data_IF_077535401264
#
_entry.id   IF_077535401264
#
_cell.length_a   1.000
_cell.length_b   1.000
_cell.length_c   1.000
_cell.angle_alpha   90.00
_cell.angle_beta   90.00
_cell.angle_gamma   90.00
#
_symmetry.space_group_name_H-M   'P 1'
#
loop_
_entity.id
_entity.type
_entity.pdbx_description
1 polymer ?
#
# COMPACT_ATOMS: atom_id res chain seq x y z
N UNK A 1 -0.99 16.27 -0.02
CA UNK A 1 -1.54 15.90 -1.67
C UNK A 1 -1.50 14.61 -1.65
N UNK A 2 -2.44 14.10 -2.08
CA UNK A 2 -3.54 13.08 -2.44
C UNK A 2 -2.41 11.41 -2.77
N UNK A 3 -2.74 10.94 -1.52
CA UNK A 3 -2.25 9.78 -1.49
C UNK A 3 -2.89 8.52 -2.42
N UNK A 4 -4.17 8.58 -2.79
CA UNK A 4 -4.98 7.82 -3.78
C UNK A 4 -4.54 8.65 -4.99
N UNK A 5 -4.15 10.01 -5.71
CA UNK A 5 -3.64 10.27 -6.48
C UNK A 5 -2.45 9.22 -6.86
N UNK A 6 -1.44 9.08 -6.32
CA UNK A 6 0.30 7.99 -6.15
C UNK A 6 -0.59 6.93 -5.96
N UNK A 7 -1.47 6.43 -5.57
CA UNK A 7 -2.36 5.18 -5.72
C UNK A 7 -2.37 4.87 -7.40
N UNK A 8 -3.59 5.82 -7.76
CA UNK A 8 -4.19 5.47 -9.17
C UNK A 8 -2.68 5.59 -10.17
N UNK A 9 -1.71 6.30 -9.57
CA UNK A 9 -0.75 6.69 -10.73
C UNK A 9 0.11 4.92 -10.77
N UNK A 10 0.00 4.53 -9.44
CA UNK A 10 1.04 3.16 -9.54
C UNK A 10 -0.25 2.19 -10.32
N UNK A 11 -1.39 1.86 -10.19
CA UNK A 11 -2.22 1.36 -10.87
C UNK A 11 -2.05 1.51 -12.48
N UNK A 12 -2.08 2.69 -12.69
CA UNK A 12 -1.65 3.03 -14.12
C UNK A 12 -0.51 2.45 -14.97
N UNK A 13 0.42 2.22 -13.80
CA UNK A 13 2.19 2.32 -14.80
C UNK A 13 1.82 0.82 -14.35
N UNK A 14 1.14 0.09 -13.58
CA UNK A 14 1.06 -1.66 -13.20
C UNK A 14 0.36 -2.09 -14.92
N UNK A 15 -1.09 -1.69 -15.05
CA UNK A 15 -2.08 -1.44 -16.10
C UNK A 15 -0.90 -1.62 -17.18
N UNK A 16 -0.35 0.03 -17.75
CA UNK A 16 0.22 -0.37 -18.96
C UNK A 16 1.39 -1.39 -19.08
N UNK A 17 1.95 -1.66 -18.27
CA UNK A 17 3.33 -2.45 -18.06
C UNK A 17 2.48 -4.30 -18.18
N UNK A 18 1.68 -4.37 -18.04
CA UNK A 18 0.87 -5.74 -18.30
C UNK A 18 -0.28 -5.16 -19.19
N UNK A 19 -0.05 -5.14 -20.23
CA UNK A 19 -0.90 -5.41 -21.39
C UNK A 19 -2.35 -5.91 -21.28
N UNK A 20 -2.66 -6.67 -22.37
CA UNK A 20 -3.76 -7.24 -22.34
C UNK A 20 -4.41 -7.92 -20.92
N UNK A 21 -2.82 -8.80 -20.62
CA UNK A 21 -3.16 -9.58 -19.24
C UNK A 21 -3.71 -8.80 -17.93
N UNK A 22 -3.34 -7.66 -17.91
CA UNK A 22 -4.40 -6.26 -17.08
C UNK A 22 -4.25 -6.79 -15.75
N UNK A 23 -5.67 -6.55 -14.94
CA UNK A 23 -6.28 -6.74 -13.94
C UNK A 23 -7.33 -7.81 -13.50
N UNK A 24 -7.44 -9.02 -14.68
CA UNK A 24 -8.21 -9.48 -14.97
C UNK A 24 -8.41 -10.82 -14.27
N UNK A 25 -6.74 -10.94 -13.55
CA UNK A 25 -6.51 -12.12 -12.78
C UNK A 25 -6.74 -12.09 -11.40
N UNK A 26 -7.05 -11.02 -11.16
CA UNK A 26 -7.62 -10.49 -9.51
C UNK A 26 -8.89 -10.30 -9.24
N UNK A 27 -9.83 -10.74 -10.03
CA UNK A 27 -10.85 -10.40 -9.87
C UNK A 27 -11.78 -11.71 -9.89
N UNK A 28 -11.35 -12.61 -9.30
CA UNK A 28 -11.38 -14.29 -9.32
C UNK A 28 -13.58 -14.72 -8.86
N UNK A 29 -13.62 -13.69 -8.09
CA UNK A 29 -15.55 -14.16 -8.09
C UNK A 29 -15.89 -13.23 -9.29
N UNK A 30 -15.64 -12.66 -10.05
CA UNK A 30 -16.04 -11.80 -11.35
C UNK A 30 -16.94 -10.92 -10.99
N UNK A 31 -17.18 -9.79 -9.91
CA UNK A 31 -17.78 -8.87 -9.69
C UNK A 31 -17.57 -7.69 -10.00
N UNK A 32 -16.53 -7.50 -10.84
CA UNK A 32 -15.50 -6.45 -11.10
C UNK A 32 -15.03 -5.73 -10.29
N UNK A 33 -14.23 -5.92 -9.55
CA UNK A 33 -13.36 -5.64 -8.50
C UNK A 33 -12.31 -6.58 -8.38
N UNK A 34 -11.34 -5.70 -7.79
CA UNK A 34 -9.79 -6.41 -7.58
C UNK A 34 -10.36 -7.08 -5.77
N UNK A 35 -9.67 -8.49 -6.04
CA UNK A 35 -10.28 -9.31 -4.96
C UNK A 35 -9.52 -8.67 -3.71
N UNK A 36 -8.27 -8.12 -4.03
CA UNK A 36 -7.34 -7.57 -2.88
C UNK A 36 -6.37 -6.68 -3.02
N UNK A 37 -6.08 -5.59 -2.74
CA UNK A 37 -5.06 -4.29 -3.35
C UNK A 37 -3.97 -4.46 -1.81
N UNK A 38 -3.10 -4.80 -2.11
CA UNK A 38 -1.83 -4.25 -0.97
C UNK A 38 -1.42 -2.92 -1.76
N UNK A 39 -1.16 -1.94 -1.05
CA UNK A 39 0.17 -0.63 -1.76
C UNK A 39 0.78 -0.65 -0.61
N UNK A 40 2.10 -0.92 -1.05
CA UNK A 40 2.96 -0.76 -0.31
C UNK A 40 4.05 0.63 -0.36
N UNK A 41 4.39 1.28 0.04
CA UNK A 41 5.13 2.47 0.17
C UNK A 41 6.48 2.31 0.16
N UNK A 42 7.46 3.13 -0.41
CA UNK A 42 8.84 2.81 0.36
C UNK A 42 8.93 4.26 1.77
N UNK A 43 9.98 3.75 2.43
CA UNK A 43 10.38 4.20 3.66
C UNK A 43 9.28 4.03 4.62
N UNK A 44 9.39 5.13 6.10
CA UNK A 44 8.87 4.50 7.34
C UNK A 44 7.30 5.00 7.32
N UNK A 45 6.83 4.22 8.18
CA UNK A 45 4.64 4.95 8.67
C UNK A 45 4.88 5.68 9.24
N UNK A 46 3.75 6.50 9.10
CA UNK A 46 3.62 7.88 10.33
C UNK A 46 3.34 7.21 11.67
N UNK A 47 2.64 5.60 11.75
CA UNK A 47 2.58 5.62 13.08
C UNK A 47 3.24 5.01 14.05
N UNK A 48 5.12 5.42 13.74
CA UNK A 48 5.78 5.61 14.30
C UNK A 48 6.31 6.86 15.31
N UNK A 49 5.52 7.86 14.72
CA UNK A 49 5.89 9.04 15.50
C UNK A 49 6.61 9.94 14.74
N UNK A 50 7.21 10.81 15.87
CA UNK A 50 8.41 11.48 15.64
C UNK A 50 8.77 12.02 14.10
N UNK A 51 10.49 12.15 13.96
CA UNK A 51 10.56 12.46 12.54
C UNK A 51 11.66 11.30 12.15
N UNK A 52 11.31 11.01 10.86
CA UNK A 52 12.27 10.13 9.91
C UNK A 52 13.84 10.32 10.01
N UNK A 53 14.71 9.75 10.55
CA UNK A 53 16.35 9.60 10.53
C UNK A 53 16.65 9.88 8.91
N UNK A 54 16.34 9.50 8.24
CA UNK A 54 16.54 9.63 6.37
C UNK A 54 16.00 10.94 6.03
N UNK A 55 14.71 10.91 6.25
CA UNK A 55 14.63 12.45 4.98
C UNK A 55 13.81 13.64 6.25
N UNK A 56 14.05 13.60 7.44
CA UNK A 56 13.99 14.28 8.16
C UNK A 56 11.86 14.42 8.68
N UNK A 57 11.39 13.74 8.03
CA UNK A 57 9.75 14.05 7.84
C UNK A 57 9.21 13.46 9.04
N UNK A 58 8.10 14.22 9.15
CA UNK A 58 7.20 14.70 10.34
C UNK A 58 6.13 13.49 10.55
N UNK A 59 5.40 12.87 10.90
CA UNK A 59 4.15 12.20 10.68
C UNK A 59 3.19 12.44 9.54
N UNK A 60 2.92 13.71 9.88
CA UNK A 60 1.92 14.65 8.17
C UNK A 60 2.96 14.86 7.47
N UNK A 61 4.31 14.37 6.79
CA UNK A 61 4.44 14.21 5.62
C UNK A 61 4.43 12.95 4.97
N UNK A 62 4.36 12.01 6.22
CA UNK A 62 4.55 10.22 5.57
C UNK A 62 3.16 9.35 5.61
N UNK A 63 3.24 8.59 5.26
CA UNK A 63 1.45 7.66 4.70
C UNK A 63 1.34 6.92 6.43
N UNK A 64 0.33 6.88 7.07
CA UNK A 64 0.03 6.24 8.00
C UNK A 64 -0.57 5.22 7.71
N UNK A 65 -0.19 3.80 7.83
CA UNK A 65 -0.48 2.70 7.46
C UNK A 65 -1.87 2.24 7.85
N UNK A 66 -2.81 1.65 6.63
CA UNK A 66 -4.90 1.92 6.94
C UNK A 66 -5.15 0.55 6.10
N UNK A 67 -6.12 0.08 6.55
CA UNK A 67 -7.27 -0.30 5.62
C UNK A 67 -8.39 0.36 5.19
N UNK A 68 -8.70 0.19 3.86
CA UNK A 68 -9.82 1.59 4.06
C UNK A 68 -11.11 0.76 2.94
N UNK A 69 -12.04 1.33 2.13
CA UNK A 69 -12.70 1.56 1.23
C UNK A 69 -12.95 1.79 0.33
N UNK A 70 -13.68 2.24 -0.66
CA UNK A 70 -13.90 2.88 -1.86
C UNK A 70 -13.54 2.51 -3.09
N UNK A 71 -13.60 2.71 -4.02
CA UNK A 71 -13.37 3.13 -5.38
C UNK A 71 -12.33 3.95 -5.48
N UNK A 72 -11.09 4.20 -5.57
CA UNK A 72 -10.10 4.95 -5.91
C UNK A 72 -9.43 4.85 -7.70
N UNK A 73 -9.76 3.69 -8.13
CA UNK A 73 -9.22 3.58 -9.36
C UNK A 73 -10.12 2.99 -10.56
N UNK A 74 -10.25 2.09 -11.60
CA UNK A 74 -10.73 1.75 -12.62
C UNK A 74 -9.95 1.67 -14.01
N UNK A 75 -9.58 0.26 -14.20
CA UNK A 75 -8.90 -0.05 -15.61
C UNK A 75 -9.76 0.18 -16.44
N UNK A 76 -9.04 0.23 -17.89
CA UNK A 76 -9.61 0.30 -19.06
C UNK A 76 -10.29 -0.64 -19.85
N UNK A 77 -10.01 -2.08 -19.13
CA UNK A 77 -10.88 -3.06 -19.12
C UNK A 77 -12.16 -3.41 -17.91
N UNK A 78 -12.56 -2.66 -17.63
CA UNK A 78 -13.41 -2.24 -16.63
C UNK A 78 -13.41 -2.89 -15.40
N UNK A 79 -12.25 -3.50 -14.94
CA UNK A 79 -11.89 -4.03 -13.42
C UNK A 79 -12.17 -2.42 -12.58
N UNK A 80 -12.04 -2.88 -11.05
CA UNK A 80 -11.85 -1.69 -10.57
C UNK A 80 -11.87 -2.16 -9.12
N UNK A 81 -11.19 -0.96 -8.19
CA UNK A 81 -11.04 -1.11 -7.11
C UNK A 81 -12.24 -1.28 -5.86
N UNK A 82 -12.67 -1.72 -4.75
CA UNK A 82 -13.05 -1.27 -3.99
C UNK A 82 -12.98 -1.12 -2.38
N UNK A 83 -12.07 -2.42 -1.94
CA UNK A 83 -11.26 -2.09 -0.60
C UNK A 83 -9.64 -2.45 -0.91
N UNK A 84 -8.53 -1.97 0.00
CA UNK A 84 -7.15 -2.09 -0.20
C UNK A 84 -6.55 -1.76 1.33
N UNK A 85 -5.06 -1.70 1.37
CA UNK A 85 -4.40 -1.24 2.64
C UNK A 85 -3.22 -0.98 2.07
N UNK A 86 -2.71 -0.35 3.00
CA UNK A 86 -1.61 0.65 2.84
C UNK A 86 -0.65 0.57 3.73
N UNK A 87 0.26 -0.16 3.44
CA UNK A 87 1.66 -0.38 4.51
C UNK A 87 2.85 -0.26 3.74
N UNK A 88 3.59 0.19 5.20
CA UNK A 88 5.05 1.30 5.11
C UNK A 88 5.86 -0.26 4.93
N UNK A 89 7.54 -0.13 3.88
CA UNK A 89 8.20 -1.35 3.63
C UNK A 89 8.79 -0.88 4.88
N UNK A 90 9.20 -0.40 5.45
CA UNK A 90 10.64 0.10 6.59
C UNK A 90 10.02 0.14 7.70
N UNK A 91 10.31 -0.50 9.05
CA UNK A 91 9.55 -0.69 10.12
C UNK A 91 10.74 0.97 10.97
N UNK A 92 10.00 1.01 11.76
CA UNK A 92 10.54 2.53 12.95
C UNK A 92 10.63 3.62 12.48
N UNK A 93 11.49 4.34 12.58
CA UNK A 93 12.19 5.95 12.31
C UNK A 93 13.29 6.17 12.07
N UNK A 94 14.33 5.45 11.95
CA UNK A 94 15.43 5.15 11.96
C UNK A 94 16.04 3.85 11.07
N UNK A 95 15.61 3.52 9.66
CA UNK A 95 15.46 1.72 9.47
C UNK A 95 16.85 1.78 9.11
N UNK A 96 18.03 2.27 8.62
CA UNK A 96 19.58 2.04 8.52
C UNK A 96 19.81 1.44 10.15
N UNK A 97 20.50 0.51 10.18
CA UNK A 97 21.07 -0.40 11.30
C UNK A 97 20.14 -0.41 12.25
N UNK A 98 19.23 -0.66 11.76
CA UNK A 98 17.87 -0.67 12.99
C UNK A 98 17.88 -1.93 13.49
N UNK A 99 16.47 -2.39 13.55
CA UNK A 99 16.68 -3.99 14.62
C UNK A 99 16.59 -4.93 13.98
N UNK A 100 16.47 -5.18 12.72
CA UNK A 100 15.81 -6.14 12.03
C UNK A 100 16.37 -6.69 10.75
N UNK A 101 17.90 -5.27 10.66
CA UNK A 101 18.96 -6.23 9.72
C UNK A 101 19.50 -4.67 9.32
N UNK A 102 20.48 -4.05 8.12
CA UNK A 102 20.87 -2.91 7.60
C UNK A 102 19.59 -2.19 7.25
N UNK A 103 18.67 -2.50 6.68
CA UNK A 103 17.56 -1.75 6.12
C UNK A 103 16.34 -1.66 6.84
N UNK A 104 16.29 -2.53 8.10
CA UNK A 104 15.00 -2.58 9.35
C UNK A 104 13.57 -2.99 8.22
N UNK A 105 14.15 -3.95 6.89
CA UNK A 105 12.34 -4.20 6.44
C UNK A 105 10.99 -4.22 7.19
N UNK A 106 10.02 -3.91 6.77
CA UNK A 106 8.58 -4.17 7.98
C UNK A 106 8.62 -5.60 8.27
N UNK A 107 8.25 -5.98 8.99
CA UNK A 107 7.87 -7.21 8.99
C UNK A 107 6.44 -7.87 8.53
N UNK A 108 6.31 -9.51 8.22
CA UNK A 108 4.74 -9.57 7.85
C UNK A 108 3.92 -8.96 8.97
N UNK A 109 3.97 -8.72 9.74
CA UNK A 109 3.40 -8.20 10.99
C UNK A 109 2.17 -6.77 10.55
N UNK A 110 2.77 -6.16 9.98
CA UNK A 110 2.16 -4.85 9.48
C UNK A 110 1.09 -5.28 8.30
N UNK A 111 1.93 -5.75 7.12
CA UNK A 111 1.00 -6.38 6.50
C UNK A 111 -0.11 -8.19 7.00
N UNK A 112 -0.01 -8.56 7.74
CA UNK A 112 -0.39 -9.14 8.29
C UNK A 112 -1.85 -8.45 9.09
N UNK A 113 -1.42 -7.24 9.92
CA UNK A 113 -2.16 -6.56 10.42
C UNK A 113 -3.24 -6.02 9.64
N UNK A 114 -3.12 -5.14 8.65
CA UNK A 114 -3.31 -4.59 7.58
C UNK A 114 -4.41 -5.83 6.84
N UNK A 115 -4.48 -6.57 6.17
CA UNK A 115 -4.78 -8.05 6.15
C UNK A 115 -5.79 -8.42 6.64
N UNK A 116 -5.66 -8.34 8.33
CA UNK A 116 -7.05 -8.98 9.10
C UNK A 116 -8.13 -8.00 8.73
N UNK A 117 -7.66 -6.68 8.81
CA UNK A 117 -9.00 -5.75 8.66
C UNK A 117 -9.53 -5.89 7.35
N UNK A 118 -8.72 -6.24 6.69
CA UNK A 118 -9.34 -6.26 4.50
C UNK A 118 -10.66 -7.82 4.81
N UNK A 119 -9.60 -9.10 5.68
CA UNK A 119 -10.66 -10.33 6.01
C UNK A 119 -11.53 -9.57 6.91
N UNK A 120 -12.14 -8.77 7.67
CA UNK A 120 -13.06 -8.24 8.61
C UNK A 120 -12.48 -8.33 10.02
N UNK A 121 -11.29 -8.96 10.28
CA UNK A 121 -10.73 -9.29 11.63
C UNK A 121 -10.23 -8.17 12.16
#
# INVERSE_FOLDING_TARGET
PGTRETWKKALNIYENLRGDQGMKHFDADGDGNIDALCLMHSGVGAEHGGKDCESNGTPSTRVWSHATGGRIWSSKDGKSTNRYYVASALWGRCPKGGAFGEWAIARIAVIAHEMGHFLGL
#
